data_IF_631194472483
#
_entry.id   IF_631194472483
#
_cell.length_a   1.000
_cell.length_b   1.000
_cell.length_c   1.000
_cell.angle_alpha   90.00
_cell.angle_beta   90.00
_cell.angle_gamma   90.00
#
_symmetry.space_group_name_H-M   'P 1'
#
loop_
_entity.id
_entity.type
_entity.pdbx_description
1 polymer ?
#
# COMPACT_ATOMS: atom_id res chain seq x y z
N UNK A 1 -22.73 22.52 13.53
CA UNK A 1 -22.31 23.35 13.13
C UNK A 1 -21.14 24.00 13.70
N UNK A 2 -21.08 24.38 14.67
CA UNK A 2 -19.88 24.75 15.51
C UNK A 2 -18.87 23.98 15.43
N UNK A 3 -18.80 22.86 15.26
CA UNK A 3 -17.57 21.58 15.45
C UNK A 3 -16.88 22.15 13.34
N UNK A 4 -17.93 22.41 12.67
CA UNK A 4 -17.41 22.21 10.87
C UNK A 4 -16.93 23.93 11.10
N UNK A 5 -16.51 24.68 11.79
CA UNK A 5 -16.26 26.26 11.64
C UNK A 5 -15.01 25.96 12.48
N UNK A 6 -15.04 25.61 13.69
CA UNK A 6 -13.74 24.98 14.10
C UNK A 6 -12.84 24.67 13.54
N UNK A 7 -13.23 23.95 12.56
CA UNK A 7 -12.09 22.55 11.78
C UNK A 7 -11.76 23.37 10.31
N UNK A 8 -12.35 24.44 9.83
CA UNK A 8 -12.60 25.41 9.05
C UNK A 8 -11.53 26.53 9.56
N UNK A 9 -11.31 26.94 10.31
CA UNK A 9 -10.17 27.97 10.90
C UNK A 9 -9.01 27.38 11.09
N UNK A 10 -8.93 26.07 11.66
CA UNK A 10 -7.64 25.49 11.70
C UNK A 10 -7.01 25.01 10.31
N UNK A 11 -7.89 24.57 9.77
CA UNK A 11 -8.15 24.14 8.02
C UNK A 11 -6.95 25.26 7.43
N UNK A 12 -7.71 26.60 7.91
CA UNK A 12 -6.99 28.02 6.99
C UNK A 12 -5.82 28.47 7.25
N UNK A 13 -5.62 27.89 9.15
CA UNK A 13 -4.48 28.24 9.52
C UNK A 13 -3.09 27.57 9.19
N UNK A 14 -3.41 25.96 8.86
CA UNK A 14 -2.70 25.05 8.25
C UNK A 14 -2.69 25.68 7.15
N UNK A 15 -3.25 25.98 5.93
CA UNK A 15 -2.80 26.54 5.10
C UNK A 15 -1.95 27.28 4.12
N UNK A 16 -1.93 28.45 5.13
CA UNK A 16 -1.13 29.82 5.39
C UNK A 16 0.40 29.23 6.25
N UNK A 17 0.20 28.58 7.21
CA UNK A 17 1.49 28.10 7.97
C UNK A 17 2.77 27.16 7.40
N UNK A 18 1.97 26.49 6.94
CA UNK A 18 2.80 25.25 5.82
C UNK A 18 3.78 26.07 5.02
N UNK A 19 3.71 26.45 4.35
CA UNK A 19 4.19 26.77 3.28
C UNK A 19 5.67 28.59 3.89
N UNK A 20 4.48 28.83 4.88
CA UNK A 20 5.51 29.64 5.21
C UNK A 20 6.84 29.22 6.60
N UNK A 21 6.48 28.28 6.82
CA UNK A 21 7.39 27.19 8.22
C UNK A 21 8.70 26.75 6.86
N UNK A 22 7.94 26.10 5.67
CA UNK A 22 8.49 25.49 4.81
C UNK A 22 9.70 26.44 4.61
N UNK A 23 9.13 27.94 4.06
CA UNK A 23 10.06 28.54 3.71
C UNK A 23 11.00 29.12 4.50
N UNK A 24 11.07 29.24 5.62
CA UNK A 24 11.98 29.65 7.05
C UNK A 24 12.95 28.37 6.84
N UNK A 25 12.71 27.08 7.23
CA UNK A 25 13.16 25.99 7.41
C UNK A 25 14.22 25.81 5.92
N UNK A 26 13.91 26.16 5.00
CA UNK A 26 14.64 26.54 3.66
C UNK A 26 15.87 27.44 3.64
N UNK A 27 15.38 28.46 4.23
CA UNK A 27 16.19 29.70 3.92
C UNK A 27 17.58 29.54 5.69
N UNK A 28 17.18 28.84 6.58
CA UNK A 28 17.88 28.95 7.76
C UNK A 28 19.12 27.76 7.26
N UNK A 29 18.38 26.34 6.51
CA UNK A 29 19.17 25.34 5.62
C UNK A 29 20.41 26.22 5.02
N UNK A 30 19.93 27.03 4.16
CA UNK A 30 20.69 27.44 3.40
C UNK A 30 21.69 28.38 4.03
N UNK A 31 21.21 29.55 4.98
CA UNK A 31 22.54 30.32 6.16
C UNK A 31 23.67 28.57 6.50
N UNK A 32 22.88 28.04 6.95
CA UNK A 32 24.20 27.05 7.77
C UNK A 32 25.06 26.06 7.01
N UNK A 33 24.63 25.74 5.73
CA UNK A 33 24.79 24.57 4.69
C UNK A 33 25.54 25.41 3.78
N UNK A 34 25.19 26.39 3.31
CA UNK A 34 25.43 26.96 1.83
C UNK A 34 25.07 26.36 0.81
N UNK A 35 24.91 26.40 -0.49
CA UNK A 35 24.73 25.90 -1.49
C UNK A 35 24.41 24.34 -1.54
N UNK A 36 24.71 23.41 -0.55
CA UNK A 36 24.81 22.39 -0.55
C UNK A 36 23.46 21.61 -0.26
N UNK A 37 22.45 22.35 0.85
CA UNK A 37 21.29 21.93 0.69
C UNK A 37 20.69 21.63 -0.25
N UNK A 38 20.75 22.02 -1.93
CA UNK A 38 20.26 21.90 -2.84
C UNK A 38 19.88 20.26 -3.42
N UNK A 39 21.16 19.87 -3.39
CA UNK A 39 21.55 18.36 -3.45
C UNK A 39 20.54 17.94 -2.50
N UNK A 40 20.25 17.59 -1.36
CA UNK A 40 19.72 17.09 -0.18
C UNK A 40 17.53 17.29 -1.11
N UNK A 41 17.49 18.40 -1.12
CA UNK A 41 15.88 18.82 -1.54
C UNK A 41 16.03 18.34 -3.08
N UNK A 42 16.85 18.15 -3.92
CA UNK A 42 16.85 17.52 -5.37
C UNK A 42 16.73 16.41 -4.81
N UNK A 43 17.35 15.36 -4.22
CA UNK A 43 16.79 13.73 -3.70
C UNK A 43 15.86 13.79 -3.31
N UNK A 44 15.63 14.63 -2.20
CA UNK A 44 13.84 14.50 -1.53
C UNK A 44 12.97 14.49 -2.53
N UNK A 45 13.10 15.26 -3.34
CA UNK A 45 11.96 15.58 -4.38
C UNK A 45 12.17 14.70 -5.66
N UNK A 46 13.28 13.71 -5.85
CA UNK A 46 13.49 12.57 -6.77
C UNK A 46 12.55 11.56 -6.00
N UNK A 47 12.69 11.48 -4.59
CA UNK A 47 11.75 9.99 -4.16
C UNK A 47 10.35 10.13 -4.30
N UNK A 48 9.98 11.24 -4.35
CA UNK A 48 8.56 11.30 -4.14
C UNK A 48 7.80 10.49 -5.47
N UNK A 49 8.23 10.88 -6.79
CA UNK A 49 7.78 10.15 -8.10
C UNK A 49 8.21 8.83 -7.50
N UNK A 50 9.38 8.59 -7.36
CA UNK A 50 9.79 6.77 -6.88
C UNK A 50 8.94 6.41 -5.95
N UNK A 51 8.37 6.81 -4.89
CA UNK A 51 7.62 6.23 -3.68
C UNK A 51 6.07 5.81 -4.51
N UNK A 52 5.74 6.88 -5.38
CA UNK A 52 4.31 7.23 -6.31
C UNK A 52 4.34 5.84 -7.13
N UNK A 53 5.35 5.75 -7.80
CA UNK A 53 5.40 4.23 -9.17
C UNK A 53 5.61 3.30 -7.96
N UNK A 54 5.82 3.15 -6.42
CA UNK A 54 5.94 1.92 -5.85
C UNK A 54 4.31 1.52 -5.48
N UNK A 55 3.81 2.33 -4.72
CA UNK A 55 2.57 2.75 -4.01
C UNK A 55 1.94 1.96 -5.64
N UNK A 56 1.56 2.73 -6.57
CA UNK A 56 0.70 2.38 -8.16
C UNK A 56 0.64 0.71 -8.23
N UNK A 57 2.31 0.21 -7.93
CA UNK A 57 2.18 -1.84 -8.14
C UNK A 57 2.06 -2.44 -7.02
N UNK A 58 2.06 -1.60 -5.78
CA UNK A 58 1.44 -2.13 -4.76
C UNK A 58 0.06 -2.29 -4.96
N UNK A 59 -0.33 -1.49 -5.30
CA UNK A 59 -2.27 -1.22 -5.83
C UNK A 59 -2.73 -2.22 -6.65
N UNK A 60 -1.55 -2.40 -7.75
CA UNK A 60 -1.79 -3.33 -8.82
C UNK A 60 -1.81 -4.56 -7.98
N UNK A 61 -0.56 -4.80 -7.79
CA UNK A 61 -0.41 -6.04 -7.51
C UNK A 61 -1.70 -6.43 -6.48
N UNK A 62 -1.90 -5.94 -5.37
CA UNK A 62 -2.91 -5.87 -4.01
C UNK A 62 -4.62 -6.68 -5.11
N UNK A 63 -4.69 -5.74 -5.97
CA UNK A 63 -6.48 -6.10 -7.36
C UNK A 63 -5.91 -7.57 -7.78
N UNK A 64 -5.08 -7.67 -7.79
CA UNK A 64 -4.79 -9.27 -9.00
C UNK A 64 -4.78 -10.59 -7.42
N UNK A 65 -4.04 -9.68 -6.13
CA UNK A 65 -3.88 -11.19 -5.30
C UNK A 65 -5.79 -11.11 -4.55
N UNK A 66 -6.57 -9.83 -4.34
CA UNK A 66 -8.09 -10.41 -4.37
C UNK A 66 -8.66 -10.88 -5.21
N UNK A 67 -8.37 -11.01 -6.66
CA UNK A 67 -9.22 -12.06 -7.36
C UNK A 67 -8.92 -12.87 -7.08
N UNK A 68 -7.41 -13.62 -6.43
CA UNK A 68 -7.25 -14.68 -6.53
C UNK A 68 -7.95 -15.65 -5.23
N UNK A 69 -8.01 -14.17 -4.06
CA UNK A 69 -8.78 -14.52 -2.49
C UNK A 69 -10.20 -14.68 -2.45
N UNK A 70 -10.80 -14.04 -4.03
CA UNK A 70 -12.32 -14.38 -3.90
C UNK A 70 -12.24 -15.28 -4.71
N UNK A 71 -11.76 -16.45 -5.75
CA UNK A 71 -11.72 -17.62 -6.22
C UNK A 71 -11.59 -18.46 -4.87
N UNK A 72 -10.61 -18.49 -4.14
CA UNK A 72 -10.49 -19.45 -3.47
C UNK A 72 -11.63 -19.46 -1.83
N UNK A 73 -11.99 -18.28 -2.13
CA UNK A 73 -13.52 -17.88 -1.01
C UNK A 73 -14.60 -19.16 -1.78
N UNK A 74 -14.63 -18.70 -2.89
CA UNK A 74 -15.79 -19.14 -4.20
C UNK A 74 -15.41 -21.06 -3.78
N UNK A 75 -14.67 -21.26 -4.58
CA UNK A 75 -14.01 -22.56 -4.29
C UNK A 75 -14.41 -23.32 -2.92
N UNK A 76 -14.33 -22.22 -2.13
CA UNK A 76 -14.70 -23.44 -0.30
C UNK A 76 -15.86 -23.34 -0.39
N UNK A 77 -16.43 -21.96 -0.61
CA UNK A 77 -18.28 -22.02 -0.29
C UNK A 77 -18.67 -23.16 -1.00
N UNK A 78 -18.02 -23.74 -2.26
CA UNK A 78 -18.39 -24.70 -3.32
C UNK A 78 -18.15 -26.04 -2.43
N UNK A 79 -17.36 -26.33 -2.18
CA UNK A 79 -16.69 -27.43 -1.37
C UNK A 79 -17.72 -27.83 -0.35
N UNK A 80 -18.27 -26.37 0.42
CA UNK A 80 -19.06 -26.77 1.92
C UNK A 80 -20.20 -27.16 1.47
N UNK A 81 -20.54 -26.44 0.27
CA UNK A 81 -21.97 -26.69 -0.72
C UNK A 81 -22.05 -28.19 -0.65
N UNK A 82 -21.10 -28.69 -1.62
CA UNK A 82 -21.38 -29.96 -2.00
C UNK A 82 -20.46 -31.23 -0.85
N UNK A 83 -20.48 -31.26 0.68
CA UNK A 83 -19.20 -31.91 1.51
C UNK A 83 -19.72 -33.52 1.03
N UNK A 84 -21.10 -33.51 1.13
CA UNK A 84 -21.67 -34.84 1.24
C UNK A 84 -21.13 -35.94 0.43
N UNK A 85 -21.20 -35.09 -1.26
CA UNK A 85 -21.01 -35.76 -2.63
C UNK A 85 -19.19 -36.34 -2.29
N UNK A 86 -18.61 -35.05 -2.43
CA UNK A 86 -16.85 -35.04 -2.20
C UNK A 86 -16.50 -35.81 -1.11
N UNK A 87 -17.41 -36.65 0.13
CA UNK A 87 -16.77 -37.82 1.12
C UNK A 87 -17.22 -38.83 0.54
N UNK A 88 -18.32 -38.79 -0.12
CA UNK A 88 -18.91 -40.32 -0.61
C UNK A 88 -17.88 -40.36 -1.49
N UNK A 89 -17.40 -39.75 -2.46
CA UNK A 89 -16.08 -40.21 -3.53
C UNK A 89 -14.89 -40.16 -2.97
N UNK A 90 -14.60 -39.51 -1.92
CA UNK A 90 -13.15 -39.30 -1.14
C UNK A 90 -12.44 -38.69 -2.25
N UNK A 91 -12.69 -37.55 -2.83
CA UNK A 91 -12.73 -36.26 -3.51
C UNK A 91 -11.50 -35.00 -2.26
N UNK A 92 -11.41 -35.34 -1.32
CA UNK A 92 -11.64 -34.14 -0.55
C UNK A 92 -9.59 -33.65 -1.07
N UNK A 93 -8.98 -34.83 -1.45
CA UNK A 93 -7.36 -34.52 -1.72
C UNK A 93 -7.38 -33.81 -2.44
N UNK A 94 -8.04 -34.14 -3.63
CA UNK A 94 -8.32 -33.17 -5.05
C UNK A 94 -9.19 -31.78 -5.07
N UNK A 95 -9.37 -32.07 -4.29
CA UNK A 95 -10.15 -30.27 -3.63
C UNK A 95 -9.31 -29.55 -3.23
N UNK A 96 -8.63 -29.98 -2.15
CA UNK A 96 -7.48 -29.65 -0.69
C UNK A 96 -6.40 -28.98 -2.00
N UNK A 97 -5.42 -29.88 -3.32
CA UNK A 97 -4.66 -29.56 -3.91
C UNK A 97 -5.51 -28.36 -4.52
N UNK A 98 -6.49 -28.20 -5.59
CA UNK A 98 -7.38 -26.97 -6.05
C UNK A 98 -7.05 -26.13 -5.46
N UNK A 99 -7.49 -26.09 -4.13
CA UNK A 99 -7.29 -25.00 -3.37
C UNK A 99 -6.08 -24.66 -2.39
N UNK A 100 -5.02 -25.18 -2.67
CA UNK A 100 -3.62 -25.08 -2.41
C UNK A 100 -2.91 -24.26 -3.30
N UNK A 101 -3.47 -24.77 -4.92
CA UNK A 101 -2.90 -24.43 -5.74
C UNK A 101 -3.18 -22.69 -6.29
N UNK A 102 -4.37 -22.56 -5.59
CA UNK A 102 -5.38 -20.99 -5.23
C UNK A 102 -4.04 -19.82 -4.10
N UNK A 103 -4.07 -20.71 -3.24
CA UNK A 103 -3.36 -19.84 -2.09
C UNK A 103 -1.84 -19.83 -2.70
N UNK A 104 -1.44 -20.62 -3.57
CA UNK A 104 0.35 -20.71 -3.76
C UNK A 104 0.18 -18.86 -4.95
N UNK A 105 -0.75 -19.06 -5.55
CA UNK A 105 -0.51 -17.98 -6.74
C UNK A 105 -0.80 -16.40 -5.59
N UNK A 106 -1.79 -16.41 -4.79
CA UNK A 106 -2.30 -15.16 -3.62
C UNK A 106 -0.85 -15.32 -2.93
N UNK A 107 0.06 -15.90 -2.01
CA UNK A 107 1.09 -16.03 -1.74
C UNK A 107 1.72 -15.31 -2.28
N UNK A 108 2.11 -15.94 -4.01
CA UNK A 108 3.20 -15.20 -4.37
C UNK A 108 2.47 -13.65 -4.70
N UNK A 109 1.75 -12.97 -5.43
CA UNK A 109 1.72 -11.37 -5.08
C UNK A 109 1.36 -10.73 -3.66
N UNK A 110 1.32 -11.52 -2.63
CA UNK A 110 1.56 -11.11 -1.47
C UNK A 110 2.75 -10.71 -1.07
N UNK A 111 3.52 -11.81 -1.31
CA UNK A 111 5.23 -11.46 -1.01
C UNK A 111 5.93 -10.29 -1.90
N UNK A 112 5.37 -10.58 -3.07
CA UNK A 112 5.57 -8.82 -4.17
C UNK A 112 5.40 -8.00 -3.67
N UNK A 113 3.72 -7.61 -3.43
CA UNK A 113 3.46 -6.36 -1.85
C UNK A 113 4.27 -6.26 -0.92
N UNK A 114 4.84 -6.92 -0.08
CA UNK A 114 5.28 -6.65 1.05
C UNK A 114 6.29 -6.19 0.85
N UNK A 115 7.45 -6.97 -0.05
CA UNK A 115 8.67 -6.57 -0.59
C UNK A 115 8.61 -5.00 -1.01
N UNK A 116 7.92 -4.75 -1.75
CA UNK A 116 7.28 -3.20 -2.10
C UNK A 116 6.92 -2.32 -0.96
N UNK A 117 6.36 -3.01 -0.07
CA UNK A 117 6.02 -2.30 1.02
C UNK A 117 7.21 -1.84 1.92
N UNK A 118 8.09 -2.97 2.04
CA UNK A 118 9.07 -2.86 2.79
C UNK A 118 10.59 -1.86 2.38
N UNK A 119 9.92 -1.86 0.38
CA UNK A 119 11.23 -0.77 0.18
C UNK A 119 10.58 0.81 0.50
N UNK A 120 9.20 0.78 0.48
CA UNK A 120 8.61 1.81 0.03
C UNK A 120 8.87 2.60 1.82
N UNK A 121 8.87 1.93 3.00
CA UNK A 121 8.77 1.81 4.48
C UNK A 121 10.68 2.80 4.16
N UNK A 122 11.64 1.94 3.93
CA UNK A 122 12.59 2.19 3.63
C UNK A 122 13.18 3.19 3.20
N UNK A 123 12.43 3.81 2.04
CA UNK A 123 12.94 4.82 1.08
C UNK A 123 12.20 6.40 2.44
N UNK A 124 11.44 5.83 3.08
CA UNK A 124 10.60 6.70 4.06
C UNK A 124 11.24 7.04 5.11
N UNK A 125 11.89 6.17 6.13
CA UNK A 125 12.66 5.95 6.99
C UNK A 125 14.19 7.17 6.79
#
# INVERSE_FOLDING_TARGET
DTSRLVNFCFSFHEVWSLPFQFSITLYLLYQQVGVAFLGGLALALLLVPINKVIANRIMTNNKEMLKHKDTRVKLMTEFLCGIRVIKFYAWEKHFSTRINACRAKELQKLRAIKYLDAVCVYLWA
#
